data_IF_556838729149
#
_entry.id   IF_556838729149
#
_cell.length_a   1.000
_cell.length_b   1.000
_cell.length_c   1.000
_cell.angle_alpha   90.00
_cell.angle_beta   90.00
_cell.angle_gamma   90.00
#
_symmetry.space_group_name_H-M   'P 1'
#
loop_
_entity.id
_entity.type
_entity.pdbx_description
1 polymer ?
#
# COMPACT_ATOMS: atom_id res chain seq x y z
N UNK A 1 -13.67 64.43 29.83
CA UNK A 1 -15.23 64.36 30.01
C UNK A 1 -16.00 64.84 29.10
N UNK A 2 -17.03 63.28 28.58
CA UNK A 2 -17.56 62.10 29.79
C UNK A 2 -18.52 61.94 27.91
N UNK A 3 -18.23 60.47 28.31
CA UNK A 3 -19.28 59.18 27.77
C UNK A 3 -21.01 59.83 28.19
N UNK A 4 -21.98 59.31 27.48
CA UNK A 4 -22.04 57.82 27.19
C UNK A 4 -23.51 57.21 26.16
N UNK A 5 -22.94 56.13 25.98
CA UNK A 5 -23.60 54.94 24.95
C UNK A 5 -25.26 54.73 25.49
N UNK A 6 -25.67 54.62 23.65
CA UNK A 6 -27.10 53.11 24.23
C UNK A 6 -27.81 52.93 22.72
N UNK A 7 -27.19 51.39 22.24
CA UNK A 7 -27.63 50.10 22.19
C UNK A 7 -29.04 50.43 21.34
N UNK A 8 -29.38 49.77 20.80
CA UNK A 8 -30.62 49.39 19.86
C UNK A 8 -30.64 47.69 19.73
N UNK A 9 -32.03 47.57 20.71
CA UNK A 9 -32.93 46.49 20.38
C UNK A 9 -32.43 45.40 19.83
N UNK A 10 -32.84 43.89 20.52
CA UNK A 10 -32.76 42.58 19.41
C UNK A 10 -33.92 41.84 20.58
N UNK A 11 -35.45 41.85 20.13
CA UNK A 11 -36.13 41.15 20.83
C UNK A 11 -36.00 39.21 21.06
N UNK A 12 -36.42 39.47 21.67
CA UNK A 12 -36.72 38.11 23.04
C UNK A 12 -38.07 37.66 22.37
N UNK A 13 -37.96 36.11 22.18
CA UNK A 13 -39.44 34.92 22.17
C UNK A 13 -38.58 34.31 23.20
N UNK A 14 -39.48 33.68 24.65
CA UNK A 14 -39.15 32.79 25.41
C UNK A 14 -39.01 31.76 25.04
N UNK A 15 -38.21 30.65 25.88
CA UNK A 15 -38.16 29.72 26.04
C UNK A 15 -38.11 28.66 27.51
N UNK A 16 -38.64 28.16 28.07
CA UNK A 16 -38.83 28.21 29.77
C UNK A 16 -37.37 27.06 30.40
N UNK A 17 -37.38 27.62 31.58
CA UNK A 17 -36.46 27.09 32.03
C UNK A 17 -36.24 26.11 32.80
N UNK A 18 -35.46 24.81 33.09
CA UNK A 18 -35.21 23.88 33.83
C UNK A 18 -34.05 23.56 34.06
N UNK A 19 -33.69 23.88 35.78
CA UNK A 19 -32.47 24.22 36.07
C UNK A 19 -31.55 22.86 36.20
N UNK A 20 -30.50 22.76 36.75
CA UNK A 20 -29.38 21.88 36.07
C UNK A 20 -29.53 20.87 37.21
N UNK A 21 -29.64 19.14 37.40
CA UNK A 21 -29.25 18.18 38.47
C UNK A 21 -28.56 17.30 37.71
N UNK A 22 -27.36 16.97 38.24
CA UNK A 22 -25.69 15.98 38.17
C UNK A 22 -26.04 15.04 37.16
N UNK A 23 -24.70 15.75 36.29
CA UNK A 23 -23.75 14.40 35.82
C UNK A 23 -22.58 13.39 36.49
N UNK A 24 -23.21 12.46 36.41
CA UNK A 24 -22.30 11.34 37.22
C UNK A 24 -21.33 11.42 36.05
N UNK A 25 -19.88 10.93 36.74
CA UNK A 25 -18.56 10.68 36.12
C UNK A 25 -19.01 9.56 35.45
N UNK A 26 -18.21 9.64 34.02
CA UNK A 26 -17.87 8.28 32.99
C UNK A 26 -16.45 8.18 33.83
N UNK A 27 -16.66 6.92 34.69
CA UNK A 27 -15.74 6.21 35.38
C UNK A 27 -15.42 5.45 33.95
N UNK A 28 -14.17 4.62 33.53
CA UNK A 28 -13.68 3.60 32.63
C UNK A 28 -14.14 2.37 33.45
N UNK A 29 -14.30 1.20 33.25
CA UNK A 29 -13.54 -0.33 33.33
C UNK A 29 -12.54 -0.84 32.34
N UNK A 30 -12.00 -1.08 32.98
CA UNK A 30 -10.79 -1.94 32.58
C UNK A 30 -11.42 -3.54 32.00
N UNK A 31 -10.61 -4.18 31.10
CA UNK A 31 -10.21 -5.15 30.80
C UNK A 31 -11.20 -6.53 31.40
N UNK A 32 -12.01 -6.73 30.83
CA UNK A 32 -12.10 -8.45 30.64
C UNK A 32 -12.34 -9.07 29.63
N UNK A 33 -11.90 -10.02 28.81
CA UNK A 33 -11.80 -10.63 27.54
C UNK A 33 -13.33 -11.22 27.49
N UNK A 34 -13.50 -11.46 25.89
CA UNK A 34 -14.71 -12.45 25.77
C UNK A 34 -14.63 -12.37 24.15
N UNK A 35 -14.25 -13.89 23.78
CA UNK A 35 -13.81 -14.12 22.07
C UNK A 35 -15.30 -13.46 21.84
N UNK A 36 -15.40 -13.06 20.30
CA UNK A 36 -16.73 -13.07 19.75
C UNK A 36 -16.47 -13.19 18.27
N UNK A 37 -16.85 -14.50 17.45
CA UNK A 37 -16.21 -14.54 16.24
C UNK A 37 -17.71 -13.80 15.63
N UNK A 38 -17.11 -12.97 14.62
CA UNK A 38 -17.65 -11.72 14.24
C UNK A 38 -17.96 -12.03 13.10
N UNK A 39 -18.34 -13.61 12.57
CA UNK A 39 -18.86 -13.70 11.17
C UNK A 39 -20.57 -13.43 10.98
N UNK A 40 -21.36 -13.75 12.22
CA UNK A 40 -22.69 -14.17 12.04
C UNK A 40 -23.63 -12.87 12.00
N UNK A 41 -23.24 -11.98 13.37
CA UNK A 41 -23.84 -10.82 14.10
C UNK A 41 -23.81 -9.53 12.19
N UNK A 42 -22.85 -9.80 11.98
CA UNK A 42 -23.39 -8.33 10.68
C UNK A 42 -24.75 -8.80 9.58
N UNK A 43 -25.02 -9.91 9.13
CA UNK A 43 -26.44 -10.42 8.91
C UNK A 43 -27.62 -9.78 10.01
N UNK A 44 -27.57 -9.72 11.36
CA UNK A 44 -28.25 -9.29 11.85
C UNK A 44 -28.31 -8.41 12.69
N UNK A 45 -27.93 -7.00 12.47
CA UNK A 45 -27.61 -5.87 12.80
C UNK A 45 -28.31 -5.07 11.85
N UNK A 46 -29.46 -4.04 12.87
CA UNK A 46 -30.85 -3.41 12.08
C UNK A 46 -29.74 -1.96 11.59
N UNK A 47 -28.75 -1.90 11.33
CA UNK A 47 -27.78 -0.82 10.74
C UNK A 47 -28.19 -1.00 9.16
N UNK A 48 -28.92 0.39 8.49
CA UNK A 48 -28.81 -0.01 7.37
C UNK A 48 -27.86 0.04 6.16
N UNK A 49 -26.27 -0.23 6.70
CA UNK A 49 -25.05 -0.34 5.92
C UNK A 49 -24.82 -2.08 6.22
N UNK A 50 -25.49 -2.56 7.26
CA UNK A 50 -25.32 -4.35 6.98
C UNK A 50 -26.63 -4.86 5.62
N UNK A 51 -27.96 -4.17 5.71
CA UNK A 51 -28.66 -4.90 4.92
C UNK A 51 -28.59 -4.45 3.73
N UNK A 52 -28.14 -3.39 3.14
CA UNK A 52 -27.58 -3.02 2.08
C UNK A 52 -26.45 -3.82 1.32
N UNK A 53 -25.70 -3.74 1.74
CA UNK A 53 -24.67 -4.50 1.45
C UNK A 53 -24.50 -5.18 0.46
N UNK A 54 -24.62 -6.86 1.14
CA UNK A 54 -24.80 -7.72 0.13
C UNK A 54 -24.68 -8.12 -1.36
N UNK A 55 -26.29 -7.76 -1.22
CA UNK A 55 -27.15 -7.60 -2.19
C UNK A 55 -26.85 -6.61 -3.28
N UNK A 56 -26.77 -5.31 -3.11
CA UNK A 56 -25.97 -4.13 -3.28
C UNK A 56 -24.75 -4.39 -4.92
N UNK A 57 -23.82 -4.86 -3.98
CA UNK A 57 -22.67 -5.48 -4.47
C UNK A 57 -22.58 -6.18 -5.08
N UNK A 58 -23.98 -7.36 -5.16
CA UNK A 58 -23.75 -8.54 -6.05
C UNK A 58 -24.55 -8.14 -7.85
N UNK A 59 -24.77 -6.34 -7.45
CA UNK A 59 -26.20 -5.55 -8.86
C UNK A 59 -27.47 -6.32 -9.07
N UNK A 60 -27.48 -6.53 -7.89
CA UNK A 60 -29.67 -6.98 -7.52
C UNK A 60 -30.23 -5.85 -7.03
N UNK A 61 -29.78 -5.35 -6.59
CA UNK A 61 -30.68 -4.08 -5.80
C UNK A 61 -31.57 -3.93 -6.17
N UNK A 62 -32.55 -4.43 -5.32
CA UNK A 62 -34.15 -3.96 -5.27
C UNK A 62 -34.54 -3.97 -3.56
N UNK A 63 -35.38 -3.34 -3.96
CA UNK A 63 -36.08 -3.41 -2.13
C UNK A 63 -37.08 -5.09 -2.20
N UNK A 64 -37.45 -5.45 -3.09
CA UNK A 64 -37.84 -6.94 -2.83
C UNK A 64 -37.01 -7.92 -2.36
N UNK A 65 -35.57 -7.81 -2.67
CA UNK A 65 -34.64 -8.55 -2.47
C UNK A 65 -33.92 -8.24 -1.09
N UNK A 66 -33.90 -6.97 -1.22
CA UNK A 66 -33.35 -6.97 0.29
C UNK A 66 -34.29 -7.12 1.46
N UNK A 67 -35.37 -6.96 0.76
CA UNK A 67 -36.40 -7.43 2.04
C UNK A 67 -37.10 -9.05 2.29
N UNK A 68 -36.75 -9.77 1.62
CA UNK A 68 -36.86 -11.21 1.43
C UNK A 68 -36.14 -12.22 2.25
N UNK A 69 -36.29 -12.88 3.30
CA UNK A 69 -35.70 -13.39 4.44
C UNK A 69 -35.48 -14.91 3.55
N UNK A 70 -35.82 -15.71 2.31
CA UNK A 70 -35.81 -17.41 1.98
C UNK A 70 -34.50 -17.07 0.80
N UNK A 71 -33.27 -16.93 1.50
CA UNK A 71 -31.95 -17.02 1.18
C UNK A 71 -32.18 -18.39 0.18
N UNK A 72 -31.75 -18.74 -1.45
CA UNK A 72 -31.04 -19.57 -2.27
C UNK A 72 -30.18 -18.66 -2.33
N UNK A 73 -28.83 -19.51 -2.36
CA UNK A 73 -27.81 -19.06 -3.14
C UNK A 73 -27.55 -19.35 -4.60
N UNK A 74 -27.69 -17.51 -5.29
CA UNK A 74 -28.08 -17.76 -6.86
C UNK A 74 -26.72 -17.53 -7.57
N UNK A 75 -26.51 -18.29 -8.10
CA UNK A 75 -25.11 -17.87 -8.89
C UNK A 75 -25.25 -16.48 -9.99
N UNK A 76 -23.91 -15.85 -10.36
CA UNK A 76 -24.14 -14.89 -11.28
C UNK A 76 -24.22 -15.15 -12.56
N UNK A 77 -25.19 -14.55 -12.68
CA UNK A 77 -25.39 -14.88 -14.84
C UNK A 77 -23.87 -13.94 -15.29
N UNK A 78 -23.52 -14.51 -15.31
CA UNK A 78 -22.53 -13.89 -16.99
C UNK A 78 -23.48 -13.48 -17.62
N UNK A 79 -23.19 -12.41 -18.61
CA UNK A 79 -24.10 -12.05 -19.29
C UNK A 79 -22.77 -12.92 -20.88
N UNK A 80 -23.87 -13.83 -21.51
CA UNK A 80 -23.87 -15.07 -22.54
C UNK A 80 -23.44 -14.69 -23.75
N UNK A 81 -22.73 -13.14 -24.23
CA UNK A 81 -22.18 -12.41 -25.14
C UNK A 81 -21.20 -11.97 -25.07
N UNK A 82 -20.01 -12.90 -24.23
CA UNK A 82 -18.73 -12.43 -24.26
C UNK A 82 -17.66 -12.48 -25.21
N UNK A 83 -17.35 -11.20 -26.26
CA UNK A 83 -16.29 -11.46 -27.37
C UNK A 83 -14.95 -12.13 -26.38
N UNK A 84 -14.40 -12.95 -26.99
CA UNK A 84 -13.02 -13.52 -25.99
C UNK A 84 -11.94 -12.25 -26.07
N UNK A 85 -11.94 -12.72 -24.49
CA UNK A 85 -10.91 -11.53 -23.69
C UNK A 85 -9.37 -12.26 -23.45
N UNK A 86 -9.39 -13.42 -23.98
CA UNK A 86 -7.90 -14.12 -23.79
C UNK A 86 -7.05 -13.75 -24.75
N UNK A 87 -6.25 -12.54 -24.69
CA UNK A 87 -4.88 -12.56 -25.46
C UNK A 87 -4.62 -13.41 -26.80
N UNK A 88 -4.54 -15.31 -25.98
CA UNK A 88 -3.91 -16.05 -27.03
C UNK A 88 -4.85 -16.31 -27.87
N UNK A 89 -6.48 -16.46 -27.22
CA UNK A 89 -7.67 -16.77 -28.51
C UNK A 89 -7.81 -15.63 -29.62
N UNK A 90 -7.55 -14.25 -29.24
CA UNK A 90 -7.42 -12.63 -29.79
C UNK A 90 -6.45 -12.90 -30.98
N UNK A 91 -5.39 -14.09 -30.96
CA UNK A 91 -4.39 -13.70 -31.69
C UNK A 91 -3.30 -12.48 -30.95
N UNK A 92 -3.16 -12.44 -30.38
CA UNK A 92 -2.25 -11.15 -30.01
C UNK A 92 -1.16 -11.69 -30.03
N UNK A 93 -0.45 -13.00 -29.41
CA UNK A 93 0.56 -13.47 -28.70
C UNK A 93 0.22 -14.92 -29.12
N UNK A 94 1.03 -15.70 -29.56
CA UNK A 94 1.22 -17.14 -29.69
C UNK A 94 1.27 -18.16 -27.97
N UNK A 95 0.70 -18.94 -28.16
CA UNK A 95 0.99 -19.40 -26.80
C UNK A 95 2.18 -19.93 -26.02
N UNK A 96 3.29 -20.38 -26.89
CA UNK A 96 4.64 -20.13 -26.60
C UNK A 96 5.16 -19.57 -25.67
N UNK A 97 5.50 -18.50 -26.92
CA UNK A 97 6.02 -17.34 -26.27
C UNK A 97 4.85 -16.39 -24.92
N UNK A 98 3.22 -16.41 -25.33
CA UNK A 98 2.72 -15.85 -23.47
C UNK A 98 3.47 -17.17 -22.89
N UNK A 99 3.50 -18.43 -22.74
CA UNK A 99 4.13 -19.09 -21.32
C UNK A 99 5.78 -18.68 -21.06
N UNK A 100 6.74 -18.56 -22.46
CA UNK A 100 7.97 -17.73 -21.54
C UNK A 100 7.74 -16.27 -21.13
N UNK A 101 7.06 -15.40 -21.81
CA UNK A 101 6.57 -14.63 -21.13
C UNK A 101 5.98 -14.55 -19.52
N UNK A 102 5.19 -15.16 -19.26
CA UNK A 102 4.89 -15.64 -18.18
C UNK A 102 5.69 -15.92 -17.02
N UNK A 103 6.57 -17.09 -17.57
CA UNK A 103 7.56 -17.51 -16.76
C UNK A 103 8.88 -16.42 -16.57
N UNK A 104 9.40 -15.59 -17.68
CA UNK A 104 9.80 -14.39 -17.01
C UNK A 104 9.44 -13.37 -16.32
N UNK A 105 8.43 -13.52 -16.27
CA UNK A 105 7.84 -12.31 -15.20
C UNK A 105 7.50 -13.23 -13.53
N UNK A 106 7.19 -14.31 -13.81
CA UNK A 106 7.25 -14.89 -12.05
C UNK A 106 8.75 -14.96 -12.05
N UNK A 107 9.77 -15.15 -12.29
CA UNK A 107 11.50 -15.31 -12.21
C UNK A 107 11.46 -13.86 -11.82
N UNK A 108 11.54 -13.22 -12.96
CA UNK A 108 12.09 -11.76 -12.80
C UNK A 108 11.61 -10.75 -12.01
N UNK A 109 10.01 -10.64 -12.57
CA UNK A 109 9.94 -9.39 -12.26
C UNK A 109 8.57 -9.33 -10.83
N UNK A 110 8.09 -10.29 -10.59
CA UNK A 110 7.61 -10.59 -9.81
C UNK A 110 8.47 -11.07 -8.12
N UNK A 111 9.74 -11.13 -7.92
CA UNK A 111 10.20 -11.15 -6.90
C UNK A 111 10.57 -9.36 -6.39
N UNK A 112 10.55 -8.56 -7.18
CA UNK A 112 10.42 -6.67 -6.74
C UNK A 112 9.20 -6.82 -6.45
N UNK A 113 7.65 -7.15 -6.72
CA UNK A 113 6.65 -6.62 -6.18
C UNK A 113 5.93 -7.93 -5.22
N UNK A 114 6.18 -8.82 -4.94
CA UNK A 114 5.96 -10.04 -4.23
C UNK A 114 4.70 -10.14 -3.99
N UNK A 115 4.27 -10.11 -5.14
CA UNK A 115 2.23 -10.24 -5.34
C UNK A 115 1.52 -11.55 -5.92
N UNK A 116 2.02 -12.11 -6.69
CA UNK A 116 1.59 -13.42 -6.83
C UNK A 116 2.92 -14.56 -6.39
N UNK A 117 2.08 -15.41 -6.00
CA UNK A 117 2.52 -16.94 -5.46
C UNK A 117 2.74 -18.27 -6.66
N UNK A 118 3.80 -18.49 -6.92
CA UNK A 118 4.60 -19.42 -8.40
C UNK A 118 3.67 -20.52 -7.65
N UNK A 119 3.26 -21.15 -6.61
CA UNK A 119 3.07 -22.39 -6.77
C UNK A 119 1.67 -22.40 -6.74
N UNK A 120 0.65 -21.34 -6.53
CA UNK A 120 -0.60 -21.15 -7.31
C UNK A 120 -0.68 -20.44 -8.61
N UNK A 121 -0.09 -19.39 -8.84
CA UNK A 121 -0.28 -18.97 -9.59
C UNK A 121 0.42 -19.83 -11.02
N UNK A 122 0.26 -20.67 -11.54
CA UNK A 122 0.74 -20.72 -12.45
C UNK A 122 -0.05 -20.66 -13.88
N UNK A 123 0.97 -20.87 -15.27
CA UNK A 123 0.39 -20.15 -16.45
C UNK A 123 -1.06 -20.66 -16.88
N UNK A 124 -1.15 -22.20 -16.76
CA UNK A 124 -2.98 -22.49 -16.62
C UNK A 124 -3.88 -22.33 -15.75
N UNK A 125 -3.55 -21.87 -14.86
CA UNK A 125 -4.66 -21.64 -13.63
C UNK A 125 -4.78 -19.92 -13.81
N UNK A 126 -3.63 -19.17 -14.18
CA UNK A 126 -4.30 -17.69 -14.23
C UNK A 126 -5.00 -17.56 -15.78
N UNK A 127 -4.89 -18.24 -16.79
CA UNK A 127 -5.23 -18.04 -18.02
C UNK A 127 -6.42 -18.28 -17.65
N UNK A 128 -7.05 -19.79 -16.91
CA UNK A 128 -8.27 -20.20 -16.68
C UNK A 128 -9.15 -18.97 -16.04
N UNK A 129 -8.62 -18.39 -14.51
CA UNK A 129 -8.94 -17.46 -13.96
C UNK A 129 -9.75 -15.81 -14.26
N UNK A 130 -8.70 -15.80 -15.03
CA UNK A 130 -8.62 -14.11 -15.33
C UNK A 130 -7.98 -13.86 -16.70
N UNK A 131 -8.21 -13.54 -17.96
CA UNK A 131 -7.96 -13.10 -18.99
C UNK A 131 -7.19 -11.59 -18.71
N UNK A 132 -7.98 -10.63 -17.90
CA UNK A 132 -7.20 -9.50 -17.12
C UNK A 132 -5.83 -9.40 -16.52
N UNK A 133 -5.65 -10.27 -15.96
CA UNK A 133 -4.52 -10.69 -15.11
C UNK A 133 -3.31 -11.34 -15.91
N UNK A 134 -4.00 -11.97 -16.71
CA UNK A 134 -2.78 -12.96 -17.30
C UNK A 134 -2.86 -11.65 -18.94
N UNK A 135 -3.24 -10.74 -19.22
CA UNK A 135 -2.73 -9.80 -19.83
C UNK A 135 -2.06 -8.86 -19.68
N UNK A 136 -2.01 -8.59 -18.43
CA UNK A 136 -1.46 -7.69 -17.36
C UNK A 136 0.18 -8.00 -16.96
N UNK A 137 0.31 -9.29 -17.06
CA UNK A 137 0.94 -9.84 -16.49
C UNK A 137 2.17 -9.78 -18.28
N UNK A 138 1.50 -10.31 -19.00
CA UNK A 138 2.52 -10.68 -19.81
C UNK A 138 2.75 -8.77 -20.88
N UNK A 139 1.99 -7.89 -20.49
CA UNK A 139 2.24 -6.75 -21.13
C UNK A 139 3.26 -6.74 -20.32
N UNK A 140 3.71 -6.43 -18.58
CA UNK A 140 5.08 -6.18 -18.20
C UNK A 140 6.16 -6.93 -18.32
N UNK A 141 5.57 -8.16 -18.84
CA UNK A 141 6.96 -9.20 -18.88
C UNK A 141 7.52 -8.71 -20.77
N UNK A 142 6.62 -8.11 -21.55
CA UNK A 142 6.93 -7.77 -23.11
C UNK A 142 7.58 -6.19 -22.97
N UNK A 143 7.17 -5.47 -21.60
CA UNK A 143 7.82 -4.31 -21.44
C UNK A 143 9.80 -4.47 -21.38
N UNK A 144 9.94 -5.43 -20.09
CA UNK A 144 10.87 -5.70 -19.60
C UNK A 144 11.63 -6.58 -21.15
N UNK A 145 11.17 -7.61 -21.88
CA UNK A 145 12.00 -8.85 -22.24
C UNK A 145 11.42 -9.07 -23.93
N UNK A 146 10.83 -7.99 -24.49
CA UNK A 146 10.07 -8.02 -25.96
C UNK A 146 9.29 -7.16 -26.14
N UNK A 147 9.57 -5.80 -25.95
CA UNK A 147 9.07 -4.64 -26.07
C UNK A 147 8.61 -4.09 -27.63
N UNK A 148 8.22 -5.27 -28.48
CA UNK A 148 8.01 -5.24 -29.96
C UNK A 148 5.86 -6.10 -29.66
N UNK A 149 5.90 -7.05 -28.84
CA UNK A 149 4.54 -6.80 -28.11
C UNK A 149 3.76 -6.20 -27.18
N UNK A 150 4.91 -5.44 -26.46
CA UNK A 150 4.44 -4.22 -25.08
C UNK A 150 3.30 -3.67 -25.79
N UNK A 151 3.20 -2.60 -26.71
CA UNK A 151 2.10 -1.84 -26.83
C UNK A 151 1.01 -2.46 -27.24
N UNK A 152 1.04 -3.59 -27.67
CA UNK A 152 -0.39 -4.22 -28.29
C UNK A 152 -0.87 -5.33 -27.11
N UNK A 153 -0.36 -5.73 -26.37
CA UNK A 153 -0.38 -6.49 -24.96
C UNK A 153 -1.14 -5.30 -23.95
N UNK A 154 -0.26 -4.42 -23.79
CA UNK A 154 -0.84 -3.13 -23.05
C UNK A 154 -1.99 -2.63 -23.30
N UNK A 155 -1.91 -2.50 -24.18
CA UNK A 155 -3.33 -1.70 -25.20
C UNK A 155 -4.61 -2.71 -24.78
N UNK A 156 -3.88 -4.29 -24.94
CA UNK A 156 -5.66 -5.05 -24.54
C UNK A 156 -5.66 -5.01 -23.01
N UNK A 157 -4.70 -4.78 -22.12
CA UNK A 157 -5.00 -4.62 -20.97
C UNK A 157 -5.56 -3.68 -20.56
N UNK A 158 -5.61 -2.66 -20.68
CA UNK A 158 -6.73 -1.29 -20.87
C UNK A 158 -7.58 -1.00 -20.96
N UNK A 159 -7.84 -2.11 -22.06
CA UNK A 159 -9.47 -2.54 -22.29
C UNK A 159 -10.13 -2.83 -21.84
N UNK A 160 -9.64 -4.48 -21.35
CA UNK A 160 -9.87 -5.06 -20.54
C UNK A 160 -10.04 -4.51 -18.97
N UNK A 161 -9.16 -3.53 -18.74
CA UNK A 161 -9.13 -2.68 -17.33
C UNK A 161 -10.64 -1.74 -17.49
N UNK A 162 -10.50 -0.94 -18.88
CA UNK A 162 -12.10 -0.17 -18.75
C UNK A 162 -13.28 -0.68 -18.93
N UNK A 163 -13.49 -2.15 -19.09
CA UNK A 163 -14.35 -3.49 -19.43
C UNK A 163 -14.61 -3.95 -17.99
N UNK A 164 -13.57 -3.89 -17.13
CA UNK A 164 -13.95 -4.13 -15.57
C UNK A 164 -14.81 -3.21 -15.15
N UNK A 165 -14.08 -1.72 -15.09
CA UNK A 165 -14.76 -0.73 -14.66
C UNK A 165 -16.62 -0.51 -15.01
N UNK A 166 -16.40 -0.56 -15.91
CA UNK A 166 -17.85 -0.26 -16.85
C UNK A 166 -18.87 -1.48 -16.45
N UNK A 167 -18.22 -2.94 -15.89
CA UNK A 167 -19.66 -3.87 -15.61
C UNK A 167 -19.12 -3.92 -14.42
N UNK A 168 -18.26 -3.31 -13.35
CA UNK A 168 -18.38 -3.62 -11.96
C UNK A 168 -18.20 -4.29 -11.23
N UNK A 169 -17.22 -5.39 -12.51
CA UNK A 169 -16.80 -6.65 -11.86
C UNK A 169 -15.69 -6.51 -10.67
N UNK A 170 -15.49 -7.82 -9.83
CA UNK A 170 -14.96 -7.75 -8.77
C UNK A 170 -14.32 -9.19 -8.06
N UNK A 171 -12.99 -9.15 -8.28
CA UNK A 171 -12.44 -10.37 -8.16
C UNK A 171 -10.85 -10.10 -7.38
N UNK A 172 -10.36 -11.20 -7.03
CA UNK A 172 -9.06 -10.94 -6.42
C UNK A 172 -7.76 -10.46 -7.59
N UNK A 173 -8.13 -11.14 -8.62
CA UNK A 173 -7.42 -11.20 -10.02
C UNK A 173 -7.29 -9.73 -10.58
N UNK A 174 -8.51 -9.16 -10.47
CA UNK A 174 -9.14 -7.74 -10.95
C UNK A 174 -7.61 -6.87 -10.39
N UNK A 175 -8.15 -7.33 -8.92
CA UNK A 175 -7.54 -6.14 -7.49
C UNK A 175 -5.61 -6.31 -8.53
N UNK A 176 -5.16 -8.10 -8.56
CA UNK A 176 -4.28 -8.17 -8.95
C UNK A 176 -3.61 -7.37 -10.18
N UNK A 177 -3.98 -7.22 -11.21
CA UNK A 177 -3.69 -7.13 -12.42
C UNK A 177 -4.00 -5.46 -12.19
N UNK A 178 -4.32 -4.56 -11.60
CA UNK A 178 -4.76 -3.02 -11.57
C UNK A 178 -3.02 -3.16 -11.15
N UNK A 179 -3.22 -3.32 -9.61
CA UNK A 179 -1.58 -3.33 -9.30
C UNK A 179 -0.42 -3.74 -10.08
N UNK A 180 -0.25 -4.59 -10.85
CA UNK A 180 0.85 -5.17 -11.43
C UNK A 180 1.01 -3.70 -12.63
N UNK A 181 -0.14 -3.19 -13.18
CA UNK A 181 -0.10 -2.34 -14.28
C UNK A 181 0.62 -0.99 -13.61
N UNK A 182 0.54 -0.84 -12.14
CA UNK A 182 0.79 0.39 -11.66
C UNK A 182 2.25 0.36 -11.19
N UNK A 183 2.99 -0.84 -11.25
CA UNK A 183 4.52 -1.26 -10.71
C UNK A 183 5.11 -0.61 -11.91
N UNK A 184 5.15 -0.58 -13.22
CA UNK A 184 5.48 0.03 -14.52
C UNK A 184 5.43 0.74 -15.16
N UNK A 185 4.91 2.01 -14.41
CA UNK A 185 3.97 2.89 -15.53
C UNK A 185 4.37 3.24 -16.53
N UNK A 186 3.70 3.91 -17.41
CA UNK A 186 3.76 5.19 -18.49
C UNK A 186 4.35 6.20 -17.87
N UNK A 187 5.21 6.99 -18.33
CA UNK A 187 5.51 8.02 -17.50
C UNK A 187 4.42 9.31 -17.72
N UNK A 188 3.49 9.25 -18.72
CA UNK A 188 2.40 9.94 -18.82
C UNK A 188 1.20 9.17 -18.26
N UNK A 189 1.15 8.28 -17.55
CA UNK A 189 -0.04 7.72 -17.27
C UNK A 189 0.16 8.50 -15.31
N UNK A 190 -0.77 9.12 -15.54
CA UNK A 190 -1.39 9.96 -14.24
C UNK A 190 -2.16 9.22 -13.28
N UNK A 191 -3.13 7.84 -13.69
CA UNK A 191 -3.79 7.53 -13.00
C UNK A 191 -3.29 6.67 -12.05
N UNK A 192 -2.28 6.65 -11.48
CA UNK A 192 -1.72 5.18 -10.89
C UNK A 192 -2.45 5.71 -9.61
N UNK A 193 -2.67 6.52 -8.81
CA UNK A 193 -3.06 6.56 -7.43
C UNK A 193 -4.85 6.33 -7.98
N UNK A 194 -5.47 6.63 -8.59
CA UNK A 194 -7.14 6.14 -8.31
C UNK A 194 -7.33 4.73 -9.13
N UNK A 195 -6.12 4.40 -9.79
CA UNK A 195 -5.82 2.54 -10.00
C UNK A 195 -6.28 2.14 -9.03
N UNK A 196 -4.96 2.47 -7.94
CA UNK A 196 -4.49 1.69 -6.71
C UNK A 196 -5.56 2.06 -5.51
N UNK A 197 -6.43 3.44 -5.50
CA UNK A 197 -7.46 3.81 -4.85
C UNK A 197 -8.99 2.53 -4.90
N UNK A 198 -9.40 2.14 -6.20
CA UNK A 198 -9.88 1.33 -7.04
C UNK A 198 -9.87 0.25 -6.59
N UNK A 199 -8.55 -0.43 -6.70
CA UNK A 199 -8.10 -1.50 -6.53
C UNK A 199 -8.54 -1.47 -4.66
N UNK A 200 -8.35 -0.67 -3.65
CA UNK A 200 -8.69 -0.80 -2.58
C UNK A 200 -9.94 -0.50 -2.43
N UNK A 201 -11.33 0.17 -2.88
CA UNK A 201 -12.23 -0.25 -3.04
C UNK A 201 -12.79 -1.68 -3.10
N UNK A 202 -12.57 -1.88 -4.38
CA UNK A 202 -12.63 -3.84 -4.65
C UNK A 202 -12.08 -4.36 -3.41
N UNK A 203 -11.13 -4.41 -2.76
CA UNK A 203 -10.85 -5.21 -1.85
C UNK A 203 -11.67 -4.85 -0.38
N UNK A 204 -12.32 -3.90 -0.10
CA UNK A 204 -13.32 -2.70 0.86
C UNK A 204 -14.79 -4.48 0.35
N UNK A 205 -15.12 -3.71 -0.89
CA UNK A 205 -16.15 -4.72 -1.27
C UNK A 205 -15.86 -6.32 -1.37
N UNK A 206 -15.27 -6.19 -1.27
CA UNK A 206 -15.12 -8.27 -1.10
C UNK A 206 -14.63 -8.78 0.23
N UNK A 207 -14.87 -7.66 1.02
CA UNK A 207 -15.27 -7.53 2.98
C UNK A 207 -13.52 -8.07 3.50
N UNK A 208 -12.39 -7.71 2.61
CA UNK A 208 -11.09 -7.75 3.27
C UNK A 208 -10.27 -7.08 4.48
N UNK A 209 -11.28 -5.93 4.56
CA UNK A 209 -10.88 -4.88 5.37
C UNK A 209 -11.89 -5.40 7.48
N UNK A 210 -12.30 -6.80 6.91
CA UNK A 210 -13.02 -7.64 8.02
C UNK A 210 -12.14 -8.72 8.32
N UNK A 211 -11.09 -8.81 7.77
CA UNK A 211 -10.31 -10.12 7.77
C UNK A 211 -9.92 -10.43 8.74
N UNK A 212 -9.89 -10.59 10.49
CA UNK A 212 -9.20 -10.92 10.89
C UNK A 212 -8.12 -12.31 10.56
N UNK A 213 -6.71 -12.24 11.61
CA UNK A 213 -5.88 -13.34 11.24
C UNK A 213 -6.46 -14.72 12.07
N UNK A 214 -7.05 -15.24 11.14
CA UNK A 214 -7.68 -16.34 12.14
C UNK A 214 -6.84 -17.71 11.64
N UNK A 215 -6.32 -17.79 12.66
CA UNK A 215 -5.45 -19.20 13.36
C UNK A 215 -6.22 -20.05 13.47
N UNK A 216 -8.13 -19.93 13.01
CA UNK A 216 -8.90 -20.79 13.14
C UNK A 216 -9.02 -22.35 12.95
N UNK A 217 -9.43 -22.88 14.13
CA UNK A 217 -9.77 -24.51 13.70
C UNK A 217 -10.35 -25.14 12.34
N UNK A 218 -11.28 -23.81 11.93
CA UNK A 218 -11.80 -23.72 10.87
C UNK A 218 -10.66 -24.00 9.28
N UNK A 219 -9.77 -23.15 9.49
CA UNK A 219 -8.29 -23.06 8.57
C UNK A 219 -7.75 -24.65 9.11
N UNK A 220 -8.07 -25.72 9.61
CA UNK A 220 -7.51 -26.96 9.92
C UNK A 220 -8.15 -27.74 8.46
N UNK A 221 -9.51 -27.24 8.90
CA UNK A 221 -10.06 -28.21 7.10
C UNK A 221 -10.02 -28.00 6.08
N UNK A 222 -9.79 -26.80 5.91
CA UNK A 222 -9.52 -26.24 4.14
C UNK A 222 -8.66 -26.91 3.83
N UNK A 223 -8.69 -27.37 2.33
CA UNK A 223 -7.51 -27.87 1.27
C UNK A 223 -6.58 -27.01 1.22
N UNK A 224 -5.15 -27.68 0.60
CA UNK A 224 -4.19 -26.54 0.70
C UNK A 224 -4.44 -25.81 -0.57
N UNK A 225 -5.10 -25.90 -1.79
CA UNK A 225 -5.72 -24.61 -2.51
C UNK A 225 -6.28 -23.70 -1.76
N UNK A 226 -6.87 -24.13 -1.41
CA UNK A 226 -8.21 -22.96 -0.19
C UNK A 226 -7.18 -21.76 0.39
N UNK A 227 -6.03 -22.65 1.04
CA UNK A 227 -5.17 -21.96 2.23
C UNK A 227 -4.02 -21.04 1.14
N UNK A 228 -3.99 -21.56 -0.05
CA UNK A 228 -2.75 -20.80 -0.86
C UNK A 228 -3.88 -19.29 -1.57
N UNK A 229 -4.60 -19.61 -1.84
CA UNK A 229 -5.57 -18.72 -2.49
C UNK A 229 -6.20 -17.27 -1.00
N UNK A 230 -6.35 -17.97 0.22
CA UNK A 230 -6.52 -16.88 0.83
C UNK A 230 -5.01 -16.42 1.19
N UNK A 231 -4.08 -17.07 1.75
CA UNK A 231 -2.82 -16.51 1.85
C UNK A 231 -2.52 -15.49 0.15
N UNK A 232 -3.21 -15.71 -0.54
CA UNK A 232 -3.22 -14.84 -1.97
C UNK A 232 -3.80 -13.59 -1.88
N UNK A 233 -4.85 -13.69 -1.16
CA UNK A 233 -5.84 -12.59 -1.00
C UNK A 233 -4.49 -11.43 -0.38
N UNK A 234 -4.47 -12.24 1.24
CA UNK A 234 -3.34 -11.37 2.15
C UNK A 234 -2.11 -10.82 1.39
N UNK A 235 -1.29 -11.58 1.13
CA UNK A 235 -0.30 -10.93 -0.23
C UNK A 235 -0.68 -9.51 -0.77
N UNK A 236 -2.04 -9.72 -1.32
CA UNK A 236 -2.76 -8.68 -1.70
C UNK A 236 -3.01 -7.41 -1.45
N UNK A 237 -3.60 -7.69 -0.18
CA UNK A 237 -4.16 -7.03 0.66
C UNK A 237 -2.63 -5.89 1.26
N UNK A 238 -1.66 -6.38 1.73
CA UNK A 238 -0.19 -6.62 2.08
C UNK A 238 0.03 -4.98 1.02
N UNK A 239 0.28 -6.15 -0.21
CA UNK A 239 1.13 -4.85 -1.30
C UNK A 239 0.41 -3.83 -1.43
N UNK A 240 -1.41 -3.57 -1.23
CA UNK A 240 -2.14 -2.38 -1.61
C UNK A 240 -1.22 -1.05 -0.58
N UNK A 241 -0.84 -1.49 0.54
CA UNK A 241 -0.60 -0.86 1.45
C UNK A 241 0.60 -0.04 1.38
N UNK A 242 1.23 0.32 0.05
CA UNK A 242 2.34 1.29 -0.43
C UNK A 242 2.53 2.57 -0.66
N UNK A 243 2.82 3.56 0.10
CA UNK A 243 3.32 5.09 -0.90
C UNK A 243 2.77 6.22 0.02
N UNK A 244 1.30 5.70 0.35
CA UNK A 244 0.38 6.77 0.94
C UNK A 244 -0.56 6.35 1.95
N UNK A 245 -0.88 7.35 2.95
CA UNK A 245 -1.75 7.32 3.99
C UNK A 245 -2.39 6.42 4.17
N UNK A 246 -2.59 5.33 5.06
CA UNK A 246 -3.60 4.15 5.13
C UNK A 246 -4.75 4.36 4.63
N UNK A 247 -5.78 3.71 3.77
CA UNK A 247 -6.75 3.54 3.23
C UNK A 247 -7.69 2.42 3.80
N UNK A 248 -6.99 1.87 4.09
CA UNK A 248 -7.23 0.26 4.55
C UNK A 248 -6.41 0.53 6.21
N UNK A 249 -7.78 0.88 7.17
CA UNK A 249 -7.14 0.38 8.64
C UNK A 249 -6.13 -0.41 9.01
N UNK A 250 -4.93 -0.16 9.99
CA UNK A 250 -3.99 -1.51 10.49
C UNK A 250 -4.87 -2.22 11.26
N UNK A 251 -5.03 -3.32 11.01
CA UNK A 251 -5.53 -4.37 11.75
C UNK A 251 -4.93 -4.68 12.69
N UNK A 252 -5.19 -6.07 13.70
CA UNK A 252 -4.13 -6.89 14.66
C UNK A 252 -3.45 -7.56 13.19
N UNK A 253 -4.22 -7.75 11.84
CA UNK A 253 -3.07 -8.45 10.99
C UNK A 253 -2.09 -7.73 10.85
N UNK A 254 -2.28 -6.98 10.14
CA UNK A 254 -1.03 -6.05 10.23
C UNK A 254 0.03 -5.82 10.87
N UNK A 255 -0.50 -5.41 11.96
CA UNK A 255 0.68 -5.66 13.42
C UNK A 255 1.17 -7.02 13.77
N UNK A 256 0.40 -8.21 13.44
CA UNK A 256 1.10 -9.43 13.52
C UNK A 256 1.77 -10.03 12.21
N UNK A 257 2.18 -9.38 10.96
CA UNK A 257 3.04 -9.41 10.21
C UNK A 257 4.01 -10.44 9.92
N UNK A 258 4.67 -10.49 10.99
CA UNK A 258 6.25 -11.33 11.41
C UNK A 258 5.50 -12.93 11.81
N UNK A 259 4.80 -13.16 12.44
CA UNK A 259 4.02 -14.27 12.45
C UNK A 259 3.32 -14.86 10.87
N UNK A 260 2.68 -14.17 10.26
CA UNK A 260 2.51 -14.74 9.07
C UNK A 260 3.51 -14.53 8.39
N UNK A 261 4.91 -14.36 8.26
CA UNK A 261 5.97 -14.57 7.32
C UNK A 261 6.95 -15.75 8.16
N UNK A 262 6.57 -16.21 9.11
CA UNK A 262 7.13 -17.70 9.64
C UNK A 262 5.84 -18.58 9.65
N UNK A 263 5.01 -18.63 8.91
CA UNK A 263 4.06 -19.36 8.62
C UNK A 263 4.51 -20.69 7.73
N UNK A 264 3.99 -21.77 7.68
CA UNK A 264 4.21 -22.99 7.03
C UNK A 264 4.26 -22.93 5.48
N UNK A 265 3.08 -21.96 5.23
CA UNK A 265 2.68 -21.56 3.66
C UNK A 265 4.10 -20.91 3.07
N UNK A 266 4.77 -19.72 3.93
CA UNK A 266 5.63 -18.92 3.60
C UNK A 266 6.19 -19.42 2.21
N UNK A 267 6.19 -18.36 1.34
CA UNK A 267 7.30 -18.46 -0.11
C UNK A 267 8.35 -17.30 0.51
N UNK A 268 9.60 -17.34 0.04
CA UNK A 268 10.47 -16.10 -0.06
C UNK A 268 10.42 -14.57 -0.66
N UNK A 269 9.35 -14.39 -1.47
CA UNK A 269 9.03 -13.25 -1.34
C UNK A 269 7.73 -12.48 -0.39
N UNK A 270 7.57 -13.26 0.29
CA UNK A 270 6.91 -12.92 1.75
C UNK A 270 7.53 -12.42 2.35
N UNK A 271 9.09 -12.70 2.23
CA UNK A 271 10.19 -11.85 3.35
C UNK A 271 9.94 -9.90 3.16
N UNK A 272 9.72 -10.46 2.16
CA UNK A 272 9.94 -8.65 1.54
C UNK A 272 9.05 -7.98 1.85
N UNK A 273 7.43 -8.75 1.36
CA UNK A 273 6.57 -8.29 1.89
C UNK A 273 6.33 -7.78 3.70
N UNK A 274 7.01 -8.79 4.17
CA UNK A 274 7.40 -8.43 5.94
C UNK A 274 7.94 -7.33 6.34
N UNK A 275 9.29 -7.61 5.65
CA UNK A 275 9.73 -6.04 5.81
C UNK A 275 9.06 -5.00 5.61
N UNK A 276 8.60 -4.63 4.21
CA UNK A 276 7.99 -3.85 4.06
C UNK A 276 6.77 -2.84 4.31
N UNK A 277 6.07 -4.30 5.36
CA UNK A 277 5.07 -3.69 6.06
C UNK A 277 5.49 -3.17 7.47
N UNK A 278 6.39 -3.84 8.35
CA UNK A 278 7.22 -3.68 9.09
C UNK A 278 8.03 -2.14 9.24
N UNK A 279 8.45 -1.76 8.01
CA UNK A 279 9.34 -0.60 8.17
C UNK A 279 7.74 0.34 7.49
N UNK A 280 6.87 -0.08 6.96
CA UNK A 280 5.53 0.93 7.08
C UNK A 280 5.06 1.29 8.63
N UNK A 281 4.86 0.38 9.47
CA UNK A 281 4.47 0.49 10.52
C UNK A 281 5.40 1.13 11.50
N UNK A 282 7.13 1.15 11.63
CA UNK A 282 8.15 2.10 12.04
C UNK A 282 7.32 3.47 11.71
N UNK A 283 7.55 3.82 10.45
CA UNK A 283 6.73 4.98 10.05
C UNK A 283 5.49 5.20 10.50
N UNK A 284 4.39 4.57 10.42
CA UNK A 284 3.14 4.94 10.26
C UNK A 284 2.48 6.18 11.47
N UNK A 285 2.65 6.24 11.98
CA UNK A 285 2.26 7.46 13.26
C UNK A 285 3.01 8.32 13.56
N UNK A 286 4.74 8.10 13.45
CA UNK A 286 5.62 9.79 13.63
C UNK A 286 6.10 10.23 12.19
N UNK A 287 6.11 9.42 11.30
CA UNK A 287 6.58 10.45 10.00
C UNK A 287 5.18 11.42 9.73
N UNK A 288 3.85 11.26 9.78
CA UNK A 288 2.97 12.20 9.47
C UNK A 288 2.67 13.38 10.23
N UNK A 289 3.31 13.20 11.97
CA UNK A 289 3.03 14.03 13.11
C UNK A 289 4.45 15.20 11.89
N UNK A 290 5.60 14.60 11.98
CA UNK A 290 7.05 15.13 11.61
C UNK A 290 6.68 15.85 10.48
N UNK A 291 6.28 15.20 9.52
CA UNK A 291 6.15 16.16 8.08
C UNK A 291 4.94 16.97 8.18
N UNK A 292 3.67 16.88 8.79
CA UNK A 292 2.82 18.09 9.32
C UNK A 292 2.85 19.18 10.05
N UNK A 293 4.38 18.95 10.86
CA UNK A 293 4.74 19.96 11.46
C UNK A 293 5.77 20.88 11.06
N UNK A 294 6.75 20.32 10.28
CA UNK A 294 7.89 20.42 9.32
C UNK A 294 6.92 21.41 8.07
N UNK A 295 5.98 21.23 7.75
CA UNK A 295 5.33 22.19 6.66
C UNK A 295 4.27 23.42 7.70
N UNK A 296 4.01 23.27 8.60
CA UNK A 296 3.60 24.39 9.34
C UNK A 296 5.28 25.55 10.01
N UNK A 297 5.69 24.82 9.53
CA UNK A 297 7.25 25.53 10.33
C UNK A 297 7.25 25.52 11.61
N UNK A 298 6.60 25.03 11.95
CA UNK A 298 6.35 24.96 13.69
C UNK A 298 7.32 24.10 14.22
N UNK A 299 8.41 22.99 13.76
CA UNK A 299 8.95 22.17 14.47
C UNK A 299 10.10 23.01 15.04
N UNK A 300 10.83 23.07 16.34
CA UNK A 300 11.84 23.36 16.63
C UNK A 300 12.48 21.89 16.83
N UNK A 301 14.00 22.43 16.99
CA UNK A 301 14.98 21.12 16.82
C UNK A 301 14.86 20.28 17.75
N UNK A 302 14.78 20.96 18.86
CA UNK A 302 14.62 20.52 20.17
C UNK A 302 13.83 19.58 20.69
N UNK A 303 12.76 19.69 19.56
CA UNK A 303 11.15 19.07 19.74
C UNK A 303 11.57 17.49 19.01
N UNK A 304 11.76 17.48 17.69
CA UNK A 304 12.33 16.92 16.48
C UNK A 304 13.40 15.86 17.16
N UNK A 305 14.19 16.33 17.39
CA UNK A 305 15.48 15.43 17.48
C UNK A 305 15.75 13.91 18.47
N UNK A 306 14.81 13.82 19.37
CA UNK A 306 14.39 12.95 20.33
C UNK A 306 13.82 11.57 19.41
N UNK A 307 12.59 12.23 18.79
CA UNK A 307 11.95 11.35 17.55
C UNK A 307 12.57 10.89 16.58
N UNK A 308 13.45 11.92 15.69
CA UNK A 308 14.48 11.60 14.95
C UNK A 308 15.10 10.24 15.17
N UNK A 309 16.18 10.60 16.36
CA UNK A 309 17.05 9.49 16.48
C UNK A 309 16.19 7.88 17.09
N UNK A 310 14.91 8.39 18.14
CA UNK A 310 14.56 7.05 17.98
C UNK A 310 13.94 5.90 16.82
N UNK A 311 13.54 6.62 15.71
CA UNK A 311 13.22 6.10 14.16
C UNK A 311 14.46 5.80 13.78
N UNK A 312 15.32 6.42 13.65
CA UNK A 312 16.37 5.99 13.27
C UNK A 312 17.02 5.01 13.54
N UNK A 313 17.43 4.75 14.52
CA UNK A 313 17.52 3.43 15.64
C UNK A 313 16.04 2.46 15.47
N UNK A 314 15.15 2.59 14.97
CA UNK A 314 14.59 1.61 14.47
C UNK A 314 14.37 0.96 13.31
N UNK A 315 14.66 2.48 12.21
CA UNK A 315 15.14 1.94 11.06
C UNK A 315 16.57 1.03 10.61
N UNK A 316 17.38 1.17 11.29
CA UNK A 316 18.73 0.49 11.89
C UNK A 316 18.48 -0.31 11.77
N UNK A 317 18.05 -1.08 12.81
CA UNK A 317 17.81 -2.33 14.30
C UNK A 317 16.44 -3.13 12.62
N UNK A 318 15.86 -2.38 12.18
CA UNK A 318 15.13 -3.25 11.09
C UNK A 318 16.06 -3.53 9.62
N UNK A 319 16.70 -2.78 9.26
CA UNK A 319 17.79 -2.89 8.29
C UNK A 319 18.47 -4.08 8.14
N UNK A 320 19.06 -4.08 9.46
CA UNK A 320 19.48 -5.11 10.19
C UNK A 320 19.46 -6.56 10.22
N UNK A 321 18.04 -6.91 10.58
CA UNK A 321 17.00 -7.87 11.02
C UNK A 321 17.04 -8.40 9.76
N UNK A 322 16.29 -7.47 9.17
CA UNK A 322 15.90 -7.99 7.34
C UNK A 322 16.97 -8.89 6.76
N UNK A 323 17.73 -7.68 6.53
CA UNK A 323 19.16 -7.83 5.52
C UNK A 323 19.83 -9.13 6.07
N UNK A 324 20.17 -9.47 7.64
CA UNK A 324 20.44 -10.81 8.32
C UNK A 324 19.36 -12.49 7.41
N UNK A 325 18.17 -11.46 7.78
CA UNK A 325 17.54 -13.04 7.52
C UNK A 325 17.41 -13.52 5.97
N UNK A 326 17.47 -12.76 5.12
CA UNK A 326 17.64 -12.70 3.52
C UNK A 326 18.55 -13.16 2.58
N UNK A 327 20.05 -12.36 3.42
CA UNK A 327 21.41 -12.82 3.08
C UNK A 327 21.52 -14.17 3.46
N UNK A 328 20.85 -15.58 4.94
CA UNK A 328 21.04 -16.57 5.18
C UNK A 328 20.17 -17.06 4.10
N UNK A 329 19.37 -16.90 3.08
CA UNK A 329 18.51 -17.75 2.01
C UNK A 329 19.26 -17.40 0.71
N UNK A 330 19.20 -16.53 0.22
CA UNK A 330 20.52 -16.12 -0.91
C UNK A 330 20.92 -15.05 -1.11
N UNK A 331 22.51 -15.48 -1.45
CA UNK A 331 23.26 -13.81 -1.52
C UNK A 331 23.01 -13.11 -2.47
N UNK A 332 23.06 -11.37 -2.30
CA UNK A 332 22.70 -10.62 -3.56
C UNK A 332 21.51 -10.74 -4.11
N UNK A 333 20.63 -11.27 -3.37
CA UNK A 333 18.96 -10.85 -4.21
C UNK A 333 18.72 -9.25 -4.51
N UNK A 334 17.35 -9.58 -5.22
CA UNK A 334 16.58 -8.04 -5.75
C UNK A 334 15.99 -7.87 -4.15
N UNK A 335 15.67 -8.58 -3.26
CA UNK A 335 15.05 -8.58 -1.96
C UNK A 335 16.21 -7.19 -0.91
N UNK A 336 17.15 -8.28 -0.63
CA UNK A 336 18.85 -7.35 -0.05
C UNK A 336 18.92 -5.90 -0.34
N UNK A 337 18.79 -6.12 -2.02
CA UNK A 337 18.97 -4.51 -2.61
C UNK A 337 17.72 -4.01 -2.45
N UNK A 338 16.18 -4.19 -2.18
CA UNK A 338 15.18 -3.46 -2.05
C UNK A 338 15.22 -3.15 -0.62
N UNK A 339 15.73 -3.90 0.40
CA UNK A 339 15.28 -3.49 1.86
C UNK A 339 16.39 -2.37 2.22
N UNK A 340 17.88 -2.55 1.97
CA UNK A 340 19.00 -1.64 1.72
C UNK A 340 18.49 -0.29 1.48
N UNK A 341 17.83 -0.63 -0.09
CA UNK A 341 17.60 0.95 -0.27
C UNK A 341 16.45 1.78 0.09
N UNK A 342 15.19 1.29 0.15
CA UNK A 342 13.99 1.55 1.12
C UNK A 342 14.35 1.89 2.42
N UNK A 343 15.30 0.96 3.24
CA UNK A 343 15.66 1.44 4.36
C UNK A 343 16.30 2.87 4.31
N UNK A 344 17.33 3.10 3.61
CA UNK A 344 18.36 4.31 3.46
C UNK A 344 17.33 5.38 3.24
N UNK A 345 16.64 5.21 1.89
CA UNK A 345 15.83 6.47 1.41
C UNK A 345 14.53 6.70 2.54
N UNK A 346 13.96 5.91 3.60
CA UNK A 346 13.08 6.37 4.53
C UNK A 346 14.45 7.43 5.92
N UNK A 347 15.47 6.99 5.72
CA UNK A 347 16.64 7.53 6.57
C UNK A 347 16.86 9.14 6.08
N UNK A 348 16.96 9.48 4.88
CA UNK A 348 17.40 10.33 4.09
C UNK A 348 16.50 11.29 4.13
N UNK A 349 15.26 10.89 3.86
CA UNK A 349 13.71 11.56 4.40
C UNK A 349 13.30 12.25 5.43
N UNK A 350 13.75 11.08 6.67
CA UNK A 350 13.55 11.25 8.38
C UNK A 350 14.48 12.52 7.99
N UNK A 351 15.96 12.81 8.02
CA UNK A 351 16.79 13.75 8.36
C UNK A 351 16.45 15.00 7.80
N UNK A 352 15.57 14.58 6.53
CA UNK A 352 15.48 16.10 5.75
C UNK A 352 14.50 16.71 6.03
N UNK A 353 13.43 16.12 7.28
CA UNK A 353 12.12 16.99 7.35
C UNK A 353 12.50 18.05 8.22
N UNK A 354 13.29 17.43 9.19
CA UNK A 354 13.67 19.06 10.10
C UNK A 354 14.56 20.12 9.23
N UNK A 355 15.55 19.91 8.13
CA UNK A 355 16.19 20.48 7.59
C UNK A 355 15.08 21.54 6.12
N UNK A 356 13.69 21.13 6.09
CA UNK A 356 13.34 22.15 5.19
C UNK A 356 13.30 23.35 5.46
N UNK A 357 13.18 23.67 6.63
CA UNK A 357 12.96 25.08 7.13
C UNK A 357 14.03 25.93 6.80
N UNK A 358 15.50 25.08 6.81
CA UNK A 358 16.44 25.90 7.08
C UNK A 358 17.22 26.06 5.32
N UNK A 359 16.67 25.07 4.96
CA UNK A 359 17.24 25.01 3.38
C UNK A 359 16.95 26.12 2.32
N UNK A 360 15.58 26.95 3.45
CA UNK A 360 14.61 28.03 2.09
C UNK A 360 14.85 28.90 3.33
N UNK A 361 15.30 29.21 4.63
CA UNK A 361 15.66 30.29 5.34
C UNK A 361 16.86 30.28 5.07
N UNK A 362 17.41 31.54 4.95
CA UNK A 362 18.78 31.98 4.48
C UNK A 362 19.77 32.82 5.86
N UNK A 363 19.21 31.73 6.55
CA UNK A 363 19.58 32.12 8.18
C UNK A 363 20.68 31.27 8.97
N UNK A 364 21.56 31.91 9.02
CA UNK A 364 23.00 31.05 9.88
C UNK A 364 23.04 30.06 10.81
N UNK A 365 22.14 29.15 11.10
CA UNK A 365 22.09 28.58 12.32
C UNK A 365 22.05 26.69 12.04
N UNK A 366 23.37 26.83 10.90
CA UNK A 366 23.70 25.48 10.63
C UNK A 366 24.52 24.54 11.49
N UNK A 367 25.03 25.10 12.45
CA UNK A 367 25.98 24.49 13.87
C UNK A 367 25.10 23.64 14.88
N UNK A 368 24.16 23.76 14.73
CA UNK A 368 23.07 23.08 15.51
C UNK A 368 22.55 21.58 14.84
N UNK A 369 22.80 21.63 13.71
CA UNK A 369 22.19 20.58 12.67
C UNK A 369 23.23 20.07 11.70
N UNK A 370 24.60 20.05 11.59
CA UNK A 370 25.13 19.49 11.29
C UNK A 370 25.35 17.66 11.15
N UNK A 371 24.91 17.00 12.20
CA UNK A 371 24.94 15.93 12.30
C UNK A 371 24.02 15.40 11.42
N UNK A 372 22.71 16.16 11.62
CA UNK A 372 21.23 15.76 10.66
C UNK A 372 21.76 15.77 9.57
N UNK A 373 22.32 17.01 8.96
CA UNK A 373 22.63 17.06 7.67
C UNK A 373 23.86 16.34 7.00
N UNK A 374 24.66 16.06 7.71
CA UNK A 374 25.70 14.62 7.48
C UNK A 374 24.95 13.12 7.50
N UNK A 375 24.01 13.18 8.36
CA UNK A 375 23.66 11.70 8.13
C UNK A 375 22.61 11.95 6.92
N UNK A 376 21.86 12.93 6.44
CA UNK A 376 21.30 13.22 5.23
C UNK A 376 22.51 12.80 4.30
N UNK A 377 22.92 13.68 4.18
CA UNK A 377 24.17 13.44 2.77
C UNK A 377 24.97 11.86 2.59
N UNK A 378 25.11 11.17 3.90
CA UNK A 378 25.61 9.82 3.79
C UNK A 378 24.40 8.93 3.57
N UNK A 379 23.40 9.24 3.55
CA UNK A 379 22.38 8.02 2.90
C UNK A 379 22.12 8.57 1.86
N UNK A 380 21.80 10.07 1.36
CA UNK A 380 21.63 9.97 0.46
C UNK A 380 23.30 9.51 -1.03
N UNK A 381 24.23 9.48 -0.41
CA UNK A 381 25.65 8.69 -1.24
C UNK A 381 25.60 7.41 -1.32
N UNK A 382 24.73 6.42 -0.33
CA UNK A 382 24.66 5.54 0.25
C UNK A 382 23.31 5.15 -1.03
N UNK A 383 22.38 5.72 -0.93
CA UNK A 383 21.70 5.02 -2.27
C UNK A 383 22.39 5.23 -3.47
N UNK A 384 22.98 6.31 -3.53
CA UNK A 384 23.87 6.03 -5.20
C UNK A 384 24.95 4.87 -5.50
N UNK A 385 25.51 4.90 -4.30
CA UNK A 385 26.33 3.40 -4.02
C UNK A 385 25.63 2.45 -4.21
N UNK A 386 24.52 2.29 -3.42
CA UNK A 386 23.37 0.77 -3.49
C UNK A 386 23.42 0.45 -5.01
N UNK A 387 22.40 1.83 -5.94
CA UNK A 387 22.37 1.51 -7.56
C UNK A 387 23.27 1.64 -8.02
N UNK A 388 24.87 1.62 -8.01
CA UNK A 388 26.14 1.30 -8.85
C UNK A 388 26.17 -0.11 -8.33
N UNK A 389 26.25 -0.72 -7.14
CA UNK A 389 26.81 -2.29 -6.49
C UNK A 389 25.40 -2.99 -7.34
N UNK A 390 24.55 -2.72 -7.12
CA UNK A 390 23.36 -3.39 -7.84
C UNK A 390 22.69 -3.22 -9.25
N UNK A 391 23.53 -2.81 -9.97
CA UNK A 391 23.08 -2.33 -11.61
C UNK A 391 22.60 -3.21 -12.54
N UNK A 392 22.57 -4.35 -11.80
CA UNK A 392 21.78 -5.23 -12.64
C UNK A 392 20.28 -5.46 -12.57
N UNK A 393 19.96 -5.22 -10.92
CA UNK A 393 18.35 -5.46 -10.69
C UNK A 393 17.57 -3.97 -10.97
N UNK A 394 18.32 -2.76 -11.07
CA UNK A 394 18.43 -1.73 -11.40
C UNK A 394 16.83 -1.90 -12.53
N UNK A 395 17.24 -2.34 -13.60
CA UNK A 395 16.82 -2.18 -14.98
C UNK A 395 15.01 -3.02 -14.72
N UNK A 396 14.55 -3.75 -13.64
CA UNK A 396 13.69 -4.53 -13.62
C UNK A 396 12.81 -4.02 -12.50
N UNK A 397 13.61 -2.85 -11.43
CA UNK A 397 13.43 -1.82 -10.62
C UNK A 397 11.57 -1.08 -10.47
N UNK A 398 10.65 -1.29 -9.67
CA UNK A 398 9.74 -0.19 -9.86
C UNK A 398 10.38 1.05 -9.79
N UNK A 399 9.14 1.99 -10.49
CA UNK A 399 9.28 3.49 -11.26
C UNK A 399 9.75 4.33 -9.81
N UNK A 400 9.31 3.93 -8.83
CA UNK A 400 9.54 4.49 -7.54
C UNK A 400 10.79 4.49 -6.95
N UNK A 401 11.68 3.58 -7.71
CA UNK A 401 13.19 3.03 -6.76
C UNK A 401 13.47 4.36 -7.98
N UNK A 402 13.38 4.97 -9.00
CA UNK A 402 14.34 5.48 -10.08
C UNK A 402 13.80 7.18 -9.27
N UNK A 403 12.37 7.06 -8.98
CA UNK A 403 12.31 8.47 -8.50
C UNK A 403 13.19 9.30 -7.15
N UNK A 404 13.22 7.76 -6.37
CA UNK A 404 13.73 8.32 -4.98
C UNK A 404 15.11 8.02 -4.86
N UNK A 405 15.99 7.96 -6.40
CA UNK A 405 17.28 7.77 -6.38
C UNK A 405 17.51 9.28 -7.20
N UNK A 406 16.54 9.89 -8.10
CA UNK A 406 16.73 11.17 -8.46
C UNK A 406 16.68 12.45 -7.33
N UNK A 407 15.62 11.93 -6.46
CA UNK A 407 15.41 13.02 -5.04
C UNK A 407 17.07 12.81 -4.06
N UNK A 408 17.68 11.61 -4.75
CA UNK A 408 19.15 11.53 -3.30
C UNK A 408 19.56 12.41 -4.12
N UNK A 409 19.80 12.29 -5.77
CA UNK A 409 20.86 13.13 -6.41
C UNK A 409 20.65 15.09 -6.19
N UNK A 410 19.61 15.15 -6.68
CA UNK A 410 18.78 16.29 -6.30
C UNK A 410 19.06 17.03 -4.72
N UNK A 411 18.75 16.07 -3.47
CA UNK A 411 19.23 16.65 -2.74
C UNK A 411 21.01 16.89 -2.49
N UNK A 412 21.81 15.99 -2.82
CA UNK A 412 22.91 16.29 -2.57
C UNK A 412 23.62 17.29 -3.68
N UNK A 413 22.98 17.75 -4.84
CA UNK A 413 23.35 18.71 -5.48
C UNK A 413 22.78 20.25 -4.52
N UNK A 414 21.85 19.80 -3.68
CA UNK A 414 21.34 21.43 -3.20
C UNK A 414 22.18 21.12 -1.64
N UNK A 415 22.89 20.40 -1.43
CA UNK A 415 23.93 20.55 0.05
C UNK A 415 24.80 20.91 -0.62
N UNK A 416 25.88 20.32 -1.53
CA UNK A 416 26.71 21.08 -1.88
C UNK A 416 26.72 22.05 -2.31
N UNK A 417 25.84 22.97 -2.93
CA UNK A 417 25.93 24.27 -4.23
C UNK A 417 25.38 25.10 -2.06
N UNK A 418 24.69 24.96 -1.41
CA UNK A 418 24.34 25.46 -0.21
C UNK A 418 25.63 26.23 0.72
N UNK A 419 26.31 25.33 0.80
CA UNK A 419 27.97 25.12 1.59
C UNK A 419 29.06 25.68 0.68
N UNK A 420 28.74 25.59 -0.95
CA UNK A 420 29.79 26.34 -1.30
C UNK A 420 28.96 27.98 -1.38
N UNK A 421 28.39 28.54 -0.95
CA UNK A 421 27.42 29.68 -0.94
C UNK A 421 27.75 29.99 0.37
N UNK A 422 27.88 29.25 1.48
CA UNK A 422 28.19 29.98 2.64
C UNK A 422 29.05 30.10 2.85
N UNK A 423 30.76 29.04 2.47
CA UNK A 423 32.03 29.31 2.54
C UNK A 423 32.32 30.61 1.61
N UNK A 424 31.74 31.80 1.18
CA UNK A 424 32.20 33.00 0.19
C UNK A 424 31.35 33.95 1.03
N UNK A 425 31.04 34.08 2.16
CA UNK A 425 31.13 35.13 3.62
C UNK A 425 31.41 34.60 4.57
#
# INVERSE_FOLDING_TARGET
>A
MSSPSLQSANALKKVPAISPQSIPSLESPAAAGAHISETEDDANNLQPSGLLNHQALEGRFSLGNILNADQEPVQRQRSRDESPEDPIELGLITPSLAKSLFDSFMTVLNPYISQLDPHLHTFPYVRAKSAFLLSSILAMAAKAFNYVLYIKLYDHAQDLFSSVFRRGSKSVEIVQAILILTYWKEPQDTRVWTSVGYAIRICMDLGWHKRAYCRSAAAAKESEAQRQERRSIERTCISLQTGRPWMIECSEFIESIENWCNDALTIENDQLLGAFTTLRLITSSAFPLLATKSRQRSLSHSESAPLVSLLDGRIERWEKKWTEKITAQTEKSCHEFLIRFYGTHLRLQLHTLPLHGILVSDKSDIDHHIDTVWVAYSSALNMLQLISRFSEHVCFAQDSIHVMTAYSAAFLVKVVYFFCLAGKH
#
